data_IF_488393146649
#
_entry.id   IF_488393146649
#
_cell.length_a   1.000
_cell.length_b   1.000
_cell.length_c   1.000
_cell.angle_alpha   90.00
_cell.angle_beta   90.00
_cell.angle_gamma   90.00
#
_symmetry.space_group_name_H-M   'P 1'
#
loop_
_entity.id
_entity.type
_entity.pdbx_description
1 polymer ?
#
# COMPACT_ATOMS: atom_id res chain seq x y z
N UNK A 1 -41.38 -16.96 -35.41
CA UNK A 1 -40.62 -17.70 -34.17
C UNK A 1 -39.23 -18.53 -34.38
N UNK A 2 -38.09 -17.73 -34.35
CA UNK A 2 -36.57 -18.80 -33.92
C UNK A 2 -36.31 -18.56 -32.50
N UNK A 3 -35.85 -19.58 -32.04
CA UNK A 3 -35.87 -19.71 -30.33
C UNK A 3 -34.53 -19.18 -30.11
N UNK A 4 -35.09 -18.45 -28.54
CA UNK A 4 -34.54 -17.46 -28.21
C UNK A 4 -33.41 -18.92 -26.98
N UNK A 5 -33.31 -19.92 -27.36
CA UNK A 5 -32.43 -21.22 -26.74
C UNK A 5 -31.13 -21.07 -27.02
N UNK A 6 -30.41 -20.38 -28.03
CA UNK A 6 -28.91 -20.38 -28.22
C UNK A 6 -28.27 -19.54 -26.98
N UNK A 7 -28.69 -18.65 -26.63
CA UNK A 7 -28.00 -17.76 -25.77
C UNK A 7 -27.66 -18.11 -24.39
N UNK A 8 -28.71 -19.44 -23.88
CA UNK A 8 -28.07 -19.36 -22.44
C UNK A 8 -26.82 -20.34 -22.01
N UNK A 9 -26.77 -21.54 -23.56
CA UNK A 9 -26.07 -22.63 -23.57
C UNK A 9 -24.80 -22.11 -23.36
N UNK A 10 -24.16 -20.80 -24.21
CA UNK A 10 -23.08 -20.30 -24.32
C UNK A 10 -22.53 -19.85 -22.66
N UNK A 11 -23.12 -19.06 -22.14
CA UNK A 11 -22.57 -18.93 -20.96
C UNK A 11 -22.45 -19.73 -19.58
N UNK A 12 -22.94 -20.98 -19.88
CA UNK A 12 -23.04 -21.89 -18.65
C UNK A 12 -21.43 -22.28 -19.18
N UNK A 13 -20.59 -22.56 -20.67
CA UNK A 13 -19.46 -23.19 -20.70
C UNK A 13 -18.03 -22.21 -20.04
N UNK A 14 -18.28 -21.26 -19.61
CA UNK A 14 -17.10 -20.56 -19.09
C UNK A 14 -17.31 -20.68 -17.71
N UNK A 15 -17.98 -21.54 -16.85
CA UNK A 15 -18.05 -21.55 -15.53
C UNK A 15 -17.39 -22.22 -15.00
N UNK A 16 -16.98 -23.22 -15.65
CA UNK A 16 -16.84 -24.69 -15.14
C UNK A 16 -14.95 -24.83 -14.98
N UNK A 17 -14.63 -24.26 -15.48
CA UNK A 17 -12.81 -23.82 -15.30
C UNK A 17 -12.58 -24.04 -13.88
N UNK A 18 -12.40 -24.90 -13.16
CA UNK A 18 -11.75 -24.54 -11.65
C UNK A 18 -10.41 -24.20 -11.17
N UNK A 19 -9.62 -23.55 -12.78
CA UNK A 19 -8.39 -22.83 -12.36
C UNK A 19 -9.02 -21.07 -12.57
N UNK A 20 -9.75 -20.93 -12.79
CA UNK A 20 -10.21 -19.52 -12.91
C UNK A 20 -11.19 -18.98 -11.55
N UNK A 21 -11.68 -19.73 -10.62
CA UNK A 21 -11.95 -19.46 -9.20
C UNK A 21 -10.18 -19.74 -8.02
N UNK A 22 -9.94 -20.24 -8.97
CA UNK A 22 -8.63 -20.19 -7.57
C UNK A 22 -7.89 -19.13 -7.76
N UNK A 23 -8.07 -18.62 -8.71
CA UNK A 23 -6.87 -16.84 -8.98
C UNK A 23 -8.02 -15.87 -8.81
N UNK A 24 -8.88 -16.17 -8.65
CA UNK A 24 -9.91 -15.35 -8.28
C UNK A 24 -9.61 -15.33 -6.34
N UNK A 25 -9.58 -16.34 -5.91
CA UNK A 25 -9.80 -16.54 -4.13
C UNK A 25 -8.32 -16.67 -3.61
N UNK A 26 -7.27 -16.61 -4.25
CA UNK A 26 -5.97 -15.97 -3.74
C UNK A 26 -5.76 -14.35 -3.74
N UNK A 27 -6.39 -13.96 -4.54
CA UNK A 27 -6.59 -12.26 -4.86
C UNK A 27 -7.66 -11.81 -3.67
N UNK A 28 -8.56 -12.50 -3.11
CA UNK A 28 -9.38 -12.37 -2.07
C UNK A 28 -9.58 -12.28 -0.88
N UNK A 29 -7.87 -12.87 -0.48
CA UNK A 29 -7.18 -12.74 1.01
C UNK A 29 -5.94 -12.09 1.36
N UNK A 30 -5.08 -11.49 -0.01
CA UNK A 30 -4.35 -10.72 0.29
C UNK A 30 -4.27 -9.23 -0.13
N UNK A 31 -5.12 -8.71 1.13
CA UNK A 31 -4.95 -7.25 1.53
C UNK A 31 -3.75 -6.89 1.76
N UNK A 32 -3.29 -6.17 0.55
CA UNK A 32 -1.53 -5.79 0.04
C UNK A 32 -1.65 -5.31 1.81
N UNK A 33 -0.57 -5.49 2.43
CA UNK A 33 0.17 -5.32 3.30
C UNK A 33 0.68 -3.97 2.79
N UNK A 34 0.26 -3.18 4.28
CA UNK A 34 1.06 -1.28 3.58
C UNK A 34 2.12 -1.64 4.05
N UNK A 35 2.98 -2.46 4.77
CA UNK A 35 4.60 -2.23 5.68
C UNK A 35 4.97 -2.87 4.32
N UNK A 36 4.95 -3.67 2.91
CA UNK A 36 5.60 -3.59 1.55
C UNK A 36 5.43 -2.56 0.72
N UNK A 37 4.26 -1.67 0.79
CA UNK A 37 4.19 -0.29 0.05
C UNK A 37 4.95 0.65 0.57
N UNK A 38 4.91 0.99 1.99
CA UNK A 38 5.65 2.13 2.40
C UNK A 38 7.73 1.39 2.37
N UNK A 39 8.00 0.37 2.41
CA UNK A 39 9.09 -0.43 1.69
C UNK A 39 9.28 0.34 0.55
N UNK A 40 8.34 -0.38 -0.53
CA UNK A 40 8.44 0.38 -1.70
C UNK A 40 8.58 1.79 -1.96
N UNK A 41 7.56 2.65 -1.43
CA UNK A 41 7.87 4.07 -1.58
C UNK A 41 8.73 5.00 -0.93
N UNK A 42 9.69 4.37 -0.12
CA UNK A 42 11.06 4.04 0.33
C UNK A 42 11.94 2.99 0.18
N UNK A 43 12.25 3.15 -0.93
CA UNK A 43 13.09 2.07 -2.02
C UNK A 43 14.91 2.86 -2.21
N UNK A 44 16.00 2.45 -3.28
CA UNK A 44 16.68 3.21 -3.48
C UNK A 44 16.76 3.54 -4.87
N UNK A 45 15.83 3.54 -5.58
CA UNK A 45 15.13 3.97 -7.15
C UNK A 45 15.20 5.49 -7.14
N UNK A 46 15.68 6.14 -8.13
CA UNK A 46 16.23 7.53 -8.25
C UNK A 46 14.92 8.15 -7.89
N UNK A 47 13.83 7.97 -8.47
CA UNK A 47 12.55 8.74 -8.09
C UNK A 47 11.64 8.62 -6.88
N UNK A 48 11.02 9.61 -6.36
CA UNK A 48 10.55 9.54 -5.16
C UNK A 48 9.12 9.20 -5.73
N UNK A 49 8.31 8.70 -4.09
CA UNK A 49 6.82 8.60 -4.29
C UNK A 49 6.00 8.92 -4.79
N UNK A 50 5.31 8.36 -5.62
CA UNK A 50 3.90 8.75 -6.46
C UNK A 50 3.11 9.32 -5.16
N UNK A 51 2.57 10.47 -5.64
CA UNK A 51 1.16 11.14 -4.96
C UNK A 51 0.09 10.13 -4.59
N UNK A 52 -0.12 9.50 -5.58
CA UNK A 52 -0.93 8.68 -5.14
C UNK A 52 -0.98 7.40 -4.10
N UNK A 53 0.69 7.01 -4.20
CA UNK A 53 1.22 6.29 -3.09
C UNK A 53 1.17 6.56 -1.67
N UNK A 54 1.47 8.15 -1.84
CA UNK A 54 1.74 8.66 -0.57
C UNK A 54 0.36 9.14 0.06
N UNK A 55 -0.90 9.45 -0.63
CA UNK A 55 -2.47 9.52 -0.31
C UNK A 55 -2.68 8.16 0.17
N UNK A 56 -2.59 7.18 -0.34
CA UNK A 56 -2.86 5.66 0.08
C UNK A 56 -2.37 5.28 1.68
N UNK A 57 -0.59 5.85 1.52
CA UNK A 57 0.23 5.53 3.01
C UNK A 57 -0.85 6.62 4.07
N UNK A 58 -0.78 7.66 3.48
CA UNK A 58 -1.87 8.72 4.78
C UNK A 58 -3.43 7.80 5.28
N UNK A 59 -3.79 7.44 4.27
CA UNK A 59 -5.10 7.14 4.68
C UNK A 59 -4.94 5.87 5.69
N UNK A 60 -3.62 5.03 5.08
CA UNK A 60 -3.73 4.14 5.64
C UNK A 60 -3.25 4.37 7.30
N UNK A 61 -2.49 5.35 7.66
CA UNK A 61 -2.51 5.84 9.26
C UNK A 61 -3.97 6.33 10.27
N UNK A 62 -5.08 5.73 9.58
CA UNK A 62 -6.05 6.00 10.09
C UNK A 62 -6.62 5.05 10.85
N UNK A 63 -6.28 4.12 10.67
CA UNK A 63 -6.04 2.90 11.51
C UNK A 63 -4.83 2.10 12.49
N UNK A 64 -4.68 2.23 13.38
CA UNK A 64 -3.87 2.01 14.64
C UNK A 64 -2.61 1.23 14.08
N UNK A 65 -3.10 -0.54 13.68
CA UNK A 65 -2.15 -1.12 13.43
C UNK A 65 -1.32 -0.81 12.42
N UNK A 66 -2.03 -0.01 11.05
CA UNK A 66 -1.79 0.19 9.73
C UNK A 66 -0.30 1.82 10.43
N UNK A 67 -1.04 2.76 11.44
CA UNK A 67 -0.26 3.59 11.39
C UNK A 67 1.24 3.41 11.94
N UNK A 68 0.93 2.32 13.25
CA UNK A 68 2.31 1.52 13.40
C UNK A 68 3.06 0.96 12.76
N UNK A 69 3.01 0.41 11.83
CA UNK A 69 3.61 -0.29 10.79
C UNK A 69 4.09 0.48 10.00
N UNK A 70 3.30 1.66 9.01
CA UNK A 70 3.99 2.68 8.44
C UNK A 70 5.24 3.49 9.66
N UNK A 71 4.94 3.74 10.64
CA UNK A 71 5.84 4.59 11.29
C UNK A 71 7.47 4.11 11.23
N UNK A 72 7.00 1.86 12.05
CA UNK A 72 8.15 1.66 12.22
C UNK A 72 8.85 1.44 10.56
N UNK A 73 8.44 1.31 10.00
CA UNK A 73 9.21 1.13 8.37
C UNK A 73 9.87 2.72 8.67
N UNK A 74 9.13 3.76 8.55
CA UNK A 74 9.71 5.38 8.58
C UNK A 74 10.90 5.36 9.69
N UNK A 75 10.59 5.30 10.59
CA UNK A 75 11.64 5.52 11.64
C UNK A 75 12.86 4.51 11.38
N UNK A 76 13.07 3.20 10.96
CA UNK A 76 14.05 2.40 10.64
C UNK A 76 14.58 2.72 9.11
N UNK A 77 14.21 3.03 8.47
CA UNK A 77 14.40 4.35 7.04
C UNK A 77 15.54 5.42 7.63
N UNK A 78 15.20 6.11 8.60
CA UNK A 78 15.65 7.68 9.10
C UNK A 78 16.74 6.72 9.57
N UNK A 79 16.70 5.86 10.17
CA UNK A 79 17.95 5.30 10.82
C UNK A 79 19.21 5.39 9.54
N UNK A 80 19.36 4.77 8.50
CA UNK A 80 19.98 4.54 7.97
C UNK A 80 20.95 5.84 7.72
N UNK A 81 22.40 5.07 7.02
CA UNK A 81 23.49 5.94 6.92
C UNK A 81 24.59 5.60 5.06
N UNK A 82 25.28 6.85 4.82
CA UNK A 82 26.37 6.45 3.98
C UNK A 82 25.26 6.33 2.77
N UNK A 83 25.67 5.34 1.97
CA UNK A 83 25.69 5.18 0.74
C UNK A 83 24.22 4.87 0.69
N UNK A 84 22.99 4.75 1.47
CA UNK A 84 21.99 4.06 1.73
C UNK A 84 20.83 5.59 1.68
N UNK A 85 21.32 6.85 1.66
CA UNK A 85 20.91 8.25 1.75
C UNK A 85 19.59 8.51 1.37
N UNK A 86 18.90 7.54 0.00
CA UNK A 86 18.09 7.68 -0.30
C UNK A 86 16.53 7.09 0.43
N UNK A 87 16.71 5.80 1.08
CA UNK A 87 15.80 5.81 2.24
C UNK A 87 15.57 6.53 3.07
N UNK A 88 16.70 7.33 3.75
CA UNK A 88 16.33 8.39 4.67
C UNK A 88 15.90 9.58 3.41
N UNK A 89 16.18 9.95 2.80
CA UNK A 89 15.51 11.11 2.07
C UNK A 89 13.74 10.75 1.86
N UNK A 90 13.46 9.61 1.37
CA UNK A 90 12.61 9.33 1.03
C UNK A 90 11.55 8.87 2.18
N UNK A 91 11.56 8.49 3.45
CA UNK A 91 11.09 8.15 4.55
C UNK A 91 10.75 10.08 4.87
N UNK A 92 11.92 10.62 4.90
CA UNK A 92 11.44 12.25 5.22
C UNK A 92 10.42 12.75 4.02
N UNK A 93 10.64 12.29 3.04
CA UNK A 93 9.75 12.98 1.94
C UNK A 93 7.90 11.92 2.49
N UNK A 94 7.31 10.94 2.71
CA UNK A 94 6.90 10.67 3.50
C UNK A 94 5.93 11.52 4.42
N UNK A 95 7.18 11.35 5.14
CA UNK A 95 6.67 12.13 6.69
C UNK A 95 6.06 13.77 6.77
N UNK A 96 6.56 14.12 5.84
CA UNK A 96 6.17 15.56 4.99
C UNK A 96 4.53 15.70 4.80
N UNK A 97 4.67 14.62 3.73
CA UNK A 97 3.61 14.63 3.28
C UNK A 97 2.44 14.14 4.94
N UNK A 98 2.81 13.03 5.70
CA UNK A 98 1.90 12.85 6.98
C UNK A 98 1.54 13.82 7.46
N UNK A 99 2.63 14.74 7.53
CA UNK A 99 2.25 15.59 8.79
C UNK A 99 0.96 16.99 7.84
N UNK A 100 0.88 16.59 6.65
CA UNK A 100 0.08 17.49 5.99
C UNK A 100 -1.35 16.82 5.98
N UNK A 101 -1.27 15.79 5.79
CA UNK A 101 -2.43 14.80 5.35
C UNK A 101 -2.73 13.50 6.12
N UNK A 102 -1.70 13.18 7.16
CA UNK A 102 -1.55 11.59 7.94
C UNK A 102 -2.89 12.22 9.01
N UNK A 103 -3.39 10.65 10.15
CA UNK A 103 -3.90 11.16 11.04
C UNK A 103 -3.34 11.79 12.25
N UNK A 104 -3.71 12.23 13.10
CA UNK A 104 -3.38 12.77 14.36
C UNK A 104 -1.98 12.07 14.97
N UNK A 105 -2.43 10.73 15.20
CA UNK A 105 -1.59 9.48 15.89
C UNK A 105 -0.45 9.80 15.08
N UNK A 106 -0.13 10.22 13.47
CA UNK A 106 1.31 9.87 13.24
C UNK A 106 1.93 10.87 13.09
N UNK A 107 1.15 12.30 13.55
CA UNK A 107 1.82 13.02 14.00
C UNK A 107 2.24 13.38 15.33
N UNK A 108 1.53 12.52 16.18
CA UNK A 108 2.00 12.62 17.64
C UNK A 108 3.11 11.90 17.90
N UNK A 109 3.62 11.13 16.94
CA UNK A 109 4.56 9.95 17.06
C UNK A 109 5.61 10.66 16.24
N UNK A 110 5.63 11.53 15.44
CA UNK A 110 6.75 11.86 14.11
C UNK A 110 7.06 13.00 15.76
N UNK A 111 5.98 13.81 16.71
CA UNK A 111 6.67 14.63 17.52
C UNK A 111 7.46 14.31 18.80
N UNK A 112 6.50 13.14 19.38
CA UNK A 112 7.32 12.44 20.47
C UNK A 112 8.91 11.67 19.81
N UNK A 113 8.92 11.76 18.71
CA UNK A 113 10.47 10.99 18.24
C UNK A 113 11.68 12.49 17.96
N UNK A 114 10.71 13.34 17.93
CA UNK A 114 11.65 14.79 17.61
C UNK A 114 12.37 15.37 18.58
N UNK A 115 11.85 15.22 19.79
CA UNK A 115 11.99 16.10 21.08
C UNK A 115 12.80 14.86 22.55
#
# INVERSE_FOLDING_TARGET
MKTVSGRQSELASLALCPSTKREVNLKVLKVPEIEPKVLDATDNEPWGPHGTVLAEISQATEKFTKCQMVMNVLWTRLGETGKDWRYVYKALAVIEYLVAHGSERAIDDIIEHTF
#
